data_IF_583737010767
#
_entry.id   IF_583737010767
#
_cell.length_a   1.000
_cell.length_b   1.000
_cell.length_c   1.000
_cell.angle_alpha   90.00
_cell.angle_beta   90.00
_cell.angle_gamma   90.00
#
_symmetry.space_group_name_H-M   'P 1'
#
loop_
_entity.id
_entity.type
_entity.pdbx_description
1 polymer ?
#
# COMPACT_ATOMS: atom_id res chain seq x y z
N UNK A 1 19.73 23.92 17.33
CA UNK A 1 18.70 24.20 16.08
C UNK A 1 17.82 23.19 15.23
N UNK A 2 16.01 23.40 15.48
CA UNK A 2 15.49 22.12 14.93
C UNK A 2 15.58 22.45 13.51
N UNK A 3 16.24 21.38 12.49
CA UNK A 3 16.26 20.96 11.11
C UNK A 3 14.59 20.50 10.74
N UNK A 4 13.96 21.40 10.82
CA UNK A 4 12.67 21.60 10.21
C UNK A 4 12.57 21.23 8.65
N UNK A 5 12.71 19.37 8.46
CA UNK A 5 12.31 19.06 6.93
C UNK A 5 11.19 19.99 5.97
N UNK A 6 11.73 20.65 4.92
CA UNK A 6 10.54 21.55 4.37
C UNK A 6 9.83 21.55 3.50
N UNK A 7 9.74 19.51 3.44
CA UNK A 7 8.21 18.67 2.94
C UNK A 7 7.41 18.37 3.84
N UNK A 8 8.02 18.26 4.98
CA UNK A 8 6.30 17.72 5.84
C UNK A 8 5.08 18.24 5.81
N UNK A 9 4.92 19.81 5.55
CA UNK A 9 3.52 19.91 5.35
C UNK A 9 2.86 19.83 4.42
N UNK A 10 3.28 19.98 3.14
CA UNK A 10 2.66 19.47 1.93
C UNK A 10 2.35 18.36 1.23
N UNK A 11 3.19 17.61 1.86
CA UNK A 11 3.16 16.05 1.69
C UNK A 11 1.73 15.28 1.69
N UNK A 12 0.90 15.56 0.72
CA UNK A 12 -0.38 14.83 0.37
C UNK A 12 -0.42 13.93 0.58
N UNK A 13 -0.88 12.76 1.63
CA UNK A 13 -0.76 11.23 1.43
C UNK A 13 -1.71 10.49 0.03
N UNK A 14 -0.26 9.81 -0.16
CA UNK A 14 -0.50 9.37 -2.11
C UNK A 14 -1.57 8.58 -1.94
N UNK A 15 -3.08 8.82 -3.21
CA UNK A 15 -3.79 8.40 -2.93
C UNK A 15 -3.56 7.72 -4.23
N UNK A 16 -3.70 6.07 -4.61
CA UNK A 16 -3.44 5.62 -5.19
C UNK A 16 -4.81 5.37 -6.07
N UNK A 17 -5.42 6.39 -7.30
CA UNK A 17 -6.46 5.94 -7.75
C UNK A 17 -6.15 4.93 -8.51
N UNK A 18 -6.93 3.87 -8.53
CA UNK A 18 -6.69 2.76 -9.98
C UNK A 18 -8.04 3.01 -11.15
N UNK A 19 -7.98 3.12 -12.05
CA UNK A 19 -9.13 3.94 -12.60
C UNK A 19 -9.64 2.62 -13.75
N UNK A 20 -8.94 1.35 -13.26
CA UNK A 20 -9.93 0.16 -13.75
C UNK A 20 -9.58 -0.63 -13.25
N UNK A 21 -10.20 -1.63 -12.42
CA UNK A 21 -9.92 -2.84 -11.30
C UNK A 21 -11.08 -3.96 -11.94
N UNK A 22 -10.32 -4.42 -12.83
CA UNK A 22 -10.81 -5.95 -14.02
C UNK A 22 -11.34 -7.56 -12.34
N UNK A 23 -9.96 -7.05 -11.86
CA UNK A 23 -10.15 -8.65 -10.89
C UNK A 23 -11.27 -7.86 -9.47
N UNK A 24 -12.09 -8.00 -9.15
CA UNK A 24 -12.76 -7.73 -8.10
C UNK A 24 -13.02 -9.41 -6.71
N UNK A 25 -12.30 -10.04 -7.23
CA UNK A 25 -12.56 -11.41 -6.35
C UNK A 25 -11.56 -10.49 -4.64
N UNK A 26 -12.23 -10.75 -3.77
CA UNK A 26 -11.83 -10.54 -2.60
C UNK A 26 -11.99 -11.83 -1.48
N UNK A 27 -10.96 -11.61 -0.38
CA UNK A 27 -10.62 -12.43 0.97
C UNK A 27 -12.11 -12.11 1.69
N UNK A 28 -12.22 -12.92 2.59
CA UNK A 28 -13.11 -13.01 3.55
C UNK A 28 -12.61 -11.98 4.58
N UNK A 29 -13.77 -11.45 5.46
CA UNK A 29 -12.43 -10.70 6.18
C UNK A 29 -11.74 -10.76 7.33
N UNK A 30 -11.99 -11.68 7.78
CA UNK A 30 -10.49 -11.73 9.06
C UNK A 30 -9.29 -12.32 7.68
N UNK A 31 -9.57 -13.19 6.75
CA UNK A 31 -8.04 -13.28 5.92
C UNK A 31 -7.66 -11.93 5.43
N UNK A 32 -8.51 -11.17 4.96
CA UNK A 32 -7.90 -9.75 4.64
C UNK A 32 -7.44 -8.91 5.52
N UNK A 33 -7.99 -8.78 6.71
CA UNK A 33 -7.35 -8.21 8.33
C UNK A 33 -5.67 -8.75 7.99
N UNK A 34 -5.72 -10.30 8.00
CA UNK A 34 -4.55 -10.76 8.04
C UNK A 34 -3.04 -10.66 7.14
N UNK A 35 -3.49 -10.22 6.09
CA UNK A 35 -2.91 -9.91 4.76
C UNK A 35 -2.84 -8.55 4.85
N UNK A 36 -3.46 -7.96 5.17
CA UNK A 36 -3.11 -5.97 5.11
C UNK A 36 -3.57 -5.75 3.97
N UNK A 37 -4.19 -6.88 3.05
CA UNK A 37 -4.92 -6.22 1.50
C UNK A 37 -6.40 -7.04 1.66
N UNK A 38 -6.96 -6.49 1.01
CA UNK A 38 -8.72 -7.11 0.31
C UNK A 38 -8.39 -7.75 -1.05
N UNK A 39 -7.60 -7.26 -1.86
CA UNK A 39 -7.75 -7.71 -2.80
C UNK A 39 -6.43 -8.96 -3.44
N UNK A 40 -6.50 -10.38 -3.37
CA UNK A 40 -5.68 -10.76 -3.80
C UNK A 40 -4.67 -10.44 -4.68
N UNK A 41 -5.24 -9.51 -5.68
CA UNK A 41 -4.08 -9.36 -7.07
C UNK A 41 -3.65 -8.53 -6.20
N UNK A 42 -3.29 -7.85 -5.19
CA UNK A 42 -2.54 -7.20 -4.12
C UNK A 42 -1.80 -7.48 -3.24
N UNK A 43 -1.63 -8.62 -2.93
CA UNK A 43 -1.29 -9.66 -2.03
C UNK A 43 0.09 -9.76 -2.42
N UNK A 44 1.22 -8.97 -2.68
CA UNK A 44 2.28 -9.22 -2.94
C UNK A 44 3.46 -9.19 -2.44
N UNK A 45 4.37 -10.49 -2.82
CA UNK A 45 5.52 -11.05 -1.44
C UNK A 45 6.39 -9.17 -1.58
N UNK A 46 6.25 -9.57 -0.17
CA UNK A 46 7.47 -7.80 0.35
C UNK A 46 8.73 -8.26 0.16
N UNK A 47 9.44 -8.35 -1.29
CA UNK A 47 11.41 -8.79 -1.63
C UNK A 47 11.11 -7.25 -1.29
N UNK A 48 11.52 -7.16 0.21
CA UNK A 48 12.50 -6.48 0.62
C UNK A 48 14.01 -6.70 -0.26
N UNK A 49 13.92 -5.12 -1.04
CA UNK A 49 15.65 -5.56 -2.05
C UNK A 49 16.80 -5.94 -1.44
N UNK A 50 17.00 -7.32 -0.81
CA UNK A 50 18.15 -7.46 -0.62
C UNK A 50 18.32 -8.16 -1.88
N UNK A 51 19.26 -7.36 -2.56
CA UNK A 51 20.43 -7.77 -3.54
C UNK A 51 21.63 -8.95 -2.63
N UNK A 52 21.42 -10.01 -2.28
CA UNK A 52 22.36 -10.98 -2.34
C UNK A 52 23.22 -11.07 -3.70
#
# INVERSE_FOLDING_TARGET
MRNANPYSDRQVVAMAYVPMQTDTAVYEACKALRQGTLFPVLDKPFMRGCRT
#
